data_IF_278400443269
#
_entry.id   IF_278400443269
#
_cell.length_a   1.000
_cell.length_b   1.000
_cell.length_c   1.000
_cell.angle_alpha   90.00
_cell.angle_beta   90.00
_cell.angle_gamma   90.00
#
_symmetry.space_group_name_H-M   'P 1'
#
loop_
_entity.id
_entity.type
_entity.pdbx_description
1 polymer ?
#
# COMPACT_ATOMS: atom_id res chain seq x y z
N UNK A 1 -29.41 -2.11 20.11
CA UNK A 1 -28.71 -1.03 19.53
C UNK A 1 -27.26 -1.20 19.82
N UNK A 2 -26.59 -1.29 20.70
CA UNK A 2 -25.41 -1.10 21.50
C UNK A 2 -24.73 -2.61 20.54
N UNK A 3 -24.90 -3.93 20.48
CA UNK A 3 -24.24 -4.41 19.77
C UNK A 3 -24.36 -4.66 18.36
N UNK A 4 -25.40 -4.08 17.72
CA UNK A 4 -25.15 -3.66 16.13
C UNK A 4 -24.35 -2.89 15.94
N UNK A 5 -24.24 -1.59 16.68
CA UNK A 5 -23.68 -0.74 16.43
C UNK A 5 -21.77 -1.21 16.59
N UNK A 6 -21.90 -2.28 17.30
CA UNK A 6 -20.61 -2.89 18.30
C UNK A 6 -20.04 -3.88 16.62
N UNK A 7 -21.28 -4.62 15.49
CA UNK A 7 -20.88 -5.25 14.72
C UNK A 7 -20.49 -4.47 13.61
N UNK A 8 -21.00 -3.41 13.55
CA UNK A 8 -20.50 -2.32 12.23
C UNK A 8 -19.37 -2.17 12.25
N UNK A 9 -19.08 -1.47 13.55
CA UNK A 9 -17.51 -1.17 13.99
C UNK A 9 -16.77 -2.25 13.53
N UNK A 10 -17.13 -3.48 14.31
CA UNK A 10 -15.90 -4.64 13.59
C UNK A 10 -15.92 -4.60 12.37
N UNK A 11 -17.26 -4.77 11.13
CA UNK A 11 -16.79 -5.12 9.85
C UNK A 11 -16.12 -3.98 9.44
N UNK A 12 -16.59 -2.18 9.58
CA UNK A 12 -15.58 -1.18 9.48
C UNK A 12 -14.20 -1.78 9.41
N UNK A 13 -13.64 -2.05 10.89
CA UNK A 13 -12.04 -2.43 10.84
C UNK A 13 -11.87 -3.99 10.00
N UNK A 14 -11.99 -4.41 9.68
CA UNK A 14 -12.20 -5.72 8.84
C UNK A 14 -11.82 -5.51 7.49
N UNK A 15 -13.10 -4.27 7.00
CA UNK A 15 -13.02 -3.95 5.89
C UNK A 15 -11.67 -3.27 5.88
N UNK A 16 -11.24 -1.84 6.45
CA UNK A 16 -10.36 -1.23 6.47
C UNK A 16 -9.03 -1.95 6.32
N UNK A 17 -8.74 -2.80 7.30
CA UNK A 17 -7.58 -3.74 7.35
C UNK A 17 -7.24 -4.70 5.91
N UNK A 18 -8.43 -5.18 5.58
CA UNK A 18 -8.04 -6.06 4.02
C UNK A 18 -7.77 -4.45 2.61
N UNK A 19 -8.33 -3.62 3.00
CA UNK A 19 -8.39 -2.45 2.01
C UNK A 19 -6.38 -1.89 2.09
N UNK A 20 -5.91 -1.97 3.27
CA UNK A 20 -4.81 -1.64 3.57
C UNK A 20 -3.80 -2.90 3.13
N UNK A 21 -4.54 -3.99 3.29
CA UNK A 21 -3.49 -5.37 2.87
C UNK A 21 -3.13 -5.04 1.04
N UNK A 22 -4.52 -4.61 0.41
CA UNK A 22 -4.28 -4.36 -1.08
C UNK A 22 -3.41 -3.40 -1.53
N UNK A 23 -3.55 -2.31 -1.04
CA UNK A 23 -2.54 -1.27 -1.24
C UNK A 23 -1.10 -1.67 -0.69
N UNK A 24 -0.64 -2.39 0.21
CA UNK A 24 0.21 -2.75 0.55
C UNK A 24 0.98 -4.06 -0.08
N UNK A 25 0.56 -4.85 -0.82
CA UNK A 25 0.91 -5.62 -1.67
C UNK A 25 1.39 -4.79 -3.15
N UNK A 26 0.29 -4.11 -3.13
CA UNK A 26 0.52 -3.41 -4.78
C UNK A 26 1.90 -2.58 -4.63
N UNK A 27 2.21 -1.46 -3.76
CA UNK A 27 3.09 -1.10 -3.42
C UNK A 27 4.49 -2.10 -3.13
N UNK A 28 4.28 -2.64 -2.68
CA UNK A 28 5.37 -3.61 -2.56
C UNK A 28 6.00 -4.65 -4.06
N UNK A 29 5.00 -4.82 -4.42
CA UNK A 29 5.31 -4.99 -6.56
C UNK A 29 6.08 -4.02 -7.10
N UNK A 30 5.44 -2.95 -7.12
CA UNK A 30 5.70 -1.52 -7.28
C UNK A 30 7.40 -1.21 -6.94
N UNK A 31 7.71 -1.45 -5.64
CA UNK A 31 9.14 -1.54 -5.31
C UNK A 31 10.33 -2.64 -5.95
N UNK A 32 9.66 -3.63 -5.62
CA UNK A 32 10.28 -4.92 -6.12
C UNK A 32 10.48 -4.84 -6.93
N UNK A 33 9.88 -4.70 -8.20
CA UNK A 33 9.76 -4.50 -9.74
C UNK A 33 10.96 -3.50 -9.80
N UNK A 34 10.58 -2.29 -9.35
CA UNK A 34 11.56 -1.11 -9.68
C UNK A 34 13.23 -1.18 -8.71
N UNK A 35 13.53 -1.76 -7.88
CA UNK A 35 14.67 -2.00 -7.44
C UNK A 35 15.29 -2.83 -6.98
N UNK A 36 14.30 -3.76 -8.13
CA UNK A 36 15.15 -5.49 -7.84
C UNK A 36 15.97 -6.11 -6.56
N UNK A 37 14.74 -5.96 -5.79
CA UNK A 37 14.81 -6.64 -4.66
C UNK A 37 13.00 -7.82 -4.29
N UNK A 38 13.49 -8.43 -3.53
CA UNK A 38 12.38 -9.24 -2.39
C UNK A 38 11.41 -8.77 -1.99
N UNK A 39 10.31 -9.06 -2.01
CA UNK A 39 9.00 -8.81 -1.36
C UNK A 39 9.00 -8.44 0.37
N UNK A 40 10.31 -8.89 1.06
CA UNK A 40 10.39 -8.82 2.14
C UNK A 40 11.68 -7.54 2.40
N UNK A 41 12.31 -7.16 1.65
CA UNK A 41 13.00 -6.28 1.39
C UNK A 41 12.20 -5.00 1.02
N UNK A 42 11.13 -5.15 0.02
CA UNK A 42 10.52 -3.87 -0.54
C UNK A 42 9.43 -3.77 0.94
N UNK A 43 9.11 -4.46 1.51
CA UNK A 43 8.07 -4.11 2.52
C UNK A 43 9.23 -3.36 3.83
N UNK A 44 9.93 -3.78 3.86
CA UNK A 44 11.24 -2.79 4.49
C UNK A 44 10.89 -1.71 4.15
N UNK A 45 11.41 -1.43 2.97
CA UNK A 45 12.04 0.31 2.71
C UNK A 45 10.38 0.58 2.83
N UNK A 46 9.46 0.48 2.31
CA UNK A 46 8.02 1.10 2.77
C UNK A 46 7.19 1.28 4.39
N UNK A 47 7.76 0.73 4.94
CA UNK A 47 7.84 0.71 6.61
C UNK A 47 9.00 0.94 7.32
N UNK A 48 10.40 1.74 6.64
CA UNK A 48 10.96 2.60 7.05
C UNK A 48 10.92 3.97 6.25
N UNK A 49 10.56 4.35 5.39
CA UNK A 49 9.87 5.81 4.91
C UNK A 49 8.77 6.26 6.01
N UNK A 50 8.22 4.86 5.98
CA UNK A 50 6.49 5.64 6.99
C UNK A 50 7.02 5.58 8.17
N UNK A 51 8.09 4.98 8.72
CA UNK A 51 8.46 5.60 9.97
C UNK A 51 9.54 6.73 9.89
N UNK A 52 10.09 7.03 9.22
CA UNK A 52 10.92 8.50 9.10
C UNK A 52 10.15 9.61 9.40
N UNK A 53 8.96 9.28 8.97
CA UNK A 53 7.69 10.34 8.14
C UNK A 53 6.97 10.42 8.86
N UNK A 54 6.41 9.53 9.89
CA UNK A 54 6.02 9.55 11.46
C UNK A 54 4.16 9.07 10.90
N UNK A 55 4.20 8.54 9.46
CA UNK A 55 2.67 8.41 8.51
C UNK A 55 2.55 6.84 8.67
N UNK A 56 1.48 6.37 8.74
CA UNK A 56 0.70 4.85 8.34
C UNK A 56 1.32 4.32 7.52
N UNK A 57 1.63 3.28 7.04
CA UNK A 57 2.22 2.34 6.35
C UNK A 57 1.39 2.25 4.92
N UNK A 58 -0.04 2.31 5.49
CA UNK A 58 -1.02 2.35 4.40
C UNK A 58 -1.24 3.80 3.64
N UNK A 59 -0.82 4.95 4.25
CA UNK A 59 -0.89 6.00 3.24
C UNK A 59 0.38 6.18 2.62
N UNK A 60 1.84 5.87 2.72
CA UNK A 60 3.04 5.66 2.05
C UNK A 60 2.41 4.78 0.83
N UNK A 61 1.66 3.56 1.16
CA UNK A 61 1.57 2.31 -0.10
C UNK A 61 0.97 2.95 -0.97
N UNK A 62 -0.54 3.67 -0.64
CA UNK A 62 -1.06 4.10 -1.64
C UNK A 62 -0.43 5.47 -2.16
N UNK A 63 0.67 6.10 -1.85
CA UNK A 63 1.58 6.96 -2.69
C UNK A 63 2.16 6.35 -3.68
N UNK A 64 2.79 5.25 -3.13
CA UNK A 64 3.54 4.35 -4.40
C UNK A 64 2.74 4.60 -4.93
N UNK A 65 1.83 3.58 -5.24
CA UNK A 65 0.47 2.99 -5.96
C UNK A 65 -0.08 4.36 -7.16
N UNK A 66 -0.13 5.17 -6.29
CA UNK A 66 -0.61 5.89 -7.44
C UNK A 66 0.24 7.34 -8.04
N UNK A 67 1.80 7.05 -7.79
CA UNK A 67 2.70 7.57 -8.49
C UNK A 67 2.98 6.66 -9.47
N UNK A 68 2.77 5.39 -9.26
CA UNK A 68 2.63 4.27 -10.38
C UNK A 68 2.12 4.36 -11.38
N UNK A 69 0.78 4.45 -11.14
CA UNK A 69 -0.14 4.73 -12.11
C UNK A 69 0.19 6.18 -12.88
N UNK A 70 0.44 6.80 -12.38
CA UNK A 70 0.90 8.36 -13.28
C UNK A 70 1.50 8.08 -14.29
N UNK A 71 2.35 7.14 -13.73
CA UNK A 71 3.78 6.69 -14.85
C UNK A 71 3.31 5.86 -15.81
N UNK A 72 2.48 5.00 -15.50
CA UNK A 72 1.76 4.29 -17.00
C UNK A 72 1.00 5.13 -17.56
N UNK A 73 0.38 6.23 -17.14
CA UNK A 73 -0.97 7.01 -17.52
C UNK A 73 -0.35 8.27 -18.86
N UNK A 74 1.25 8.29 -18.28
CA UNK A 74 2.29 8.95 -19.18
C UNK A 74 2.88 8.60 -20.09
N UNK A 75 2.37 7.33 -20.55
CA UNK A 75 3.18 7.12 -21.86
C UNK A 75 4.08 6.38 -21.99
N UNK A 76 5.07 5.94 -21.24
CA UNK A 76 6.57 5.30 -21.01
C UNK A 76 6.04 3.79 -21.07
N UNK A 77 6.38 3.47 -22.19
CA UNK A 77 6.29 2.06 -22.70
C UNK A 77 7.74 2.08 -21.68
N UNK A 78 7.99 0.70 -21.19
CA UNK A 78 9.12 -0.18 -20.65
C UNK A 78 9.24 -0.72 -21.89
N UNK A 79 9.87 -0.53 -23.01
CA UNK A 79 10.56 -1.51 -23.54
C UNK A 79 11.13 -2.75 -23.07
N UNK A 80 10.65 -3.61 -23.27
CA UNK A 80 11.83 -4.98 -23.27
C UNK A 80 12.90 -5.13 -23.91
#
# INVERSE_FOLDING_TARGET
THRINQAYLLVSQLQNALDSRVLIEQAKGVIAERNKVDFSSAFHEIRTLARQEQRPVRAVAAEIVAHHHCLFASGKTLTQ
#
